data_IF_235877753883
#
_entry.id   IF_235877753883
#
_cell.length_a   1.000
_cell.length_b   1.000
_cell.length_c   1.000
_cell.angle_alpha   90.00
_cell.angle_beta   90.00
_cell.angle_gamma   90.00
#
_symmetry.space_group_name_H-M   'P 1'
#
loop_
_entity.id
_entity.type
_entity.pdbx_description
1 polymer ?
#
# COMPACT_ATOMS: atom_id res chain seq x y z
N UNK A 1 22.56 -5.34 -13.59
CA UNK A 1 21.42 -5.99 -14.23
C UNK A 1 20.61 -5.73 -15.40
N UNK A 2 20.64 -6.28 -16.30
CA UNK A 2 20.32 -6.06 -17.64
C UNK A 2 19.22 -6.87 -18.11
N UNK A 3 17.88 -6.23 -18.72
CA UNK A 3 17.01 -6.57 -18.62
C UNK A 3 16.21 -5.77 -20.21
N UNK A 4 15.97 -6.98 -20.83
CA UNK A 4 15.89 -6.53 -22.36
C UNK A 4 16.76 -5.85 -22.98
N UNK A 5 17.67 -5.71 -22.81
CA UNK A 5 19.11 -4.75 -23.64
C UNK A 5 18.70 -3.35 -22.79
N UNK A 6 18.04 -3.05 -21.18
CA UNK A 6 18.29 -2.21 -20.93
C UNK A 6 19.00 -2.36 -19.44
N UNK A 7 20.00 -1.04 -19.29
CA UNK A 7 20.43 -1.17 -17.29
C UNK A 7 19.28 -0.57 -16.51
N UNK A 8 18.88 -1.69 -15.57
CA UNK A 8 18.30 -1.49 -14.82
C UNK A 8 18.66 0.05 -13.85
N UNK A 9 18.26 0.90 -13.23
CA UNK A 9 18.50 1.84 -12.34
C UNK A 9 19.29 1.37 -11.45
N UNK A 10 20.47 2.40 -10.95
CA UNK A 10 21.22 1.57 -9.37
C UNK A 10 21.22 1.62 -7.96
N UNK A 11 19.61 2.37 -7.84
CA UNK A 11 18.89 2.06 -6.67
C UNK A 11 18.19 1.00 -6.74
N UNK A 12 17.57 0.88 -7.74
CA UNK A 12 16.57 -0.19 -7.80
C UNK A 12 17.54 -1.61 -7.46
N UNK A 13 18.58 -1.82 -8.48
CA UNK A 13 19.33 -2.94 -8.49
C UNK A 13 20.31 -3.21 -6.47
N UNK A 14 20.30 -1.91 -5.84
CA UNK A 14 20.30 -2.27 -4.57
C UNK A 14 19.74 -2.89 -4.11
N UNK A 15 17.93 -1.99 -4.10
CA UNK A 15 17.09 -2.54 -3.74
C UNK A 15 17.05 -4.14 -3.41
N UNK A 16 17.07 -4.37 -5.12
CA UNK A 16 16.48 -5.96 -5.51
C UNK A 16 17.56 -6.86 -4.41
N UNK A 17 18.56 -6.61 -4.69
CA UNK A 17 19.97 -7.17 -3.69
C UNK A 17 19.59 -7.07 -2.17
N UNK A 18 19.65 -6.05 -1.51
CA UNK A 18 19.36 -6.10 -0.16
C UNK A 18 17.63 -6.66 -0.13
N UNK A 19 16.95 -6.67 -0.91
CA UNK A 19 15.87 -7.82 -0.36
C UNK A 19 16.09 -8.98 -0.56
N UNK A 20 16.72 -9.67 -1.55
CA UNK A 20 17.39 -11.10 -2.03
C UNK A 20 18.52 -11.38 -0.65
N UNK A 21 19.23 -10.66 0.27
CA UNK A 21 20.26 -11.24 0.65
C UNK A 21 19.43 -11.31 2.28
N UNK A 22 17.96 -10.61 2.48
CA UNK A 22 17.21 -10.85 3.73
C UNK A 22 16.22 -11.97 3.41
N UNK A 23 16.39 -12.47 2.19
CA UNK A 23 15.42 -13.93 2.03
C UNK A 23 14.23 -13.04 1.49
N UNK A 24 13.68 -11.99 1.17
CA UNK A 24 13.20 -11.28 0.97
C UNK A 24 12.47 -10.89 -0.59
N UNK A 25 11.51 -10.97 -1.04
CA UNK A 25 11.38 -11.26 -2.48
C UNK A 25 10.21 -11.93 -3.07
N UNK A 26 10.07 -13.00 -2.55
CA UNK A 26 8.77 -13.62 -2.53
C UNK A 26 7.79 -13.54 -1.83
N UNK A 27 6.65 -12.68 -2.89
CA UNK A 27 4.90 -12.32 -2.37
C UNK A 27 4.51 -13.41 -1.30
N UNK A 28 4.69 -14.71 -1.82
CA UNK A 28 3.70 -15.93 -2.24
C UNK A 28 5.07 -16.83 -1.19
N UNK A 29 5.49 -16.69 0.22
CA UNK A 29 6.43 -17.82 1.14
C UNK A 29 5.26 -18.23 1.83
N UNK A 30 5.52 -19.57 2.13
CA UNK A 30 4.59 -20.26 2.57
C UNK A 30 3.37 -21.27 1.81
N UNK A 31 2.63 -21.75 2.66
CA UNK A 31 1.75 -22.92 1.90
C UNK A 31 0.15 -22.13 2.16
N UNK A 32 0.34 -21.44 2.91
CA UNK A 32 -1.02 -20.82 3.84
C UNK A 32 -1.30 -19.31 2.81
N UNK A 33 -2.05 -18.90 2.78
CA UNK A 33 -2.83 -16.96 2.24
C UNK A 33 -1.97 -16.51 3.61
N UNK A 34 -2.83 -16.85 4.86
CA UNK A 34 -2.22 -16.16 5.86
C UNK A 34 -0.78 -15.93 6.27
N UNK A 35 -0.24 -16.46 5.40
CA UNK A 35 1.42 -16.80 5.91
C UNK A 35 2.31 -15.65 4.79
N UNK A 36 1.30 -15.37 3.18
CA UNK A 36 1.48 -14.36 2.52
C UNK A 36 1.03 -12.86 2.55
N UNK A 37 -0.04 -13.17 3.39
CA UNK A 37 -0.51 -11.62 4.04
C UNK A 37 0.04 -11.08 5.10
N UNK A 38 0.36 -12.02 6.00
CA UNK A 38 1.42 -11.49 7.73
C UNK A 38 3.08 -11.07 6.28
N UNK A 39 3.58 -11.50 5.56
CA UNK A 39 4.85 -11.62 4.51
C UNK A 39 4.70 -10.15 3.89
N UNK A 40 3.40 -10.07 3.50
CA UNK A 40 3.50 -8.10 2.45
C UNK A 40 3.41 -7.63 3.54
N UNK A 41 2.75 -7.81 4.73
CA UNK A 41 2.64 -6.78 5.92
C UNK A 41 4.07 -6.50 6.28
N UNK A 42 4.88 -7.11 6.95
CA UNK A 42 6.33 -7.34 7.18
C UNK A 42 7.38 -6.30 6.07
N UNK A 43 7.29 -6.48 4.97
CA UNK A 43 8.04 -6.30 3.82
C UNK A 43 7.67 -4.90 3.57
N UNK A 44 5.89 -4.60 3.60
CA UNK A 44 5.71 -3.11 3.49
C UNK A 44 6.06 -2.01 4.63
N UNK A 45 5.57 -2.33 5.77
CA UNK A 45 6.21 -1.82 7.32
C UNK A 45 8.01 -1.40 7.18
N UNK A 46 9.04 -2.32 6.87
CA UNK A 46 10.65 -1.88 6.35
C UNK A 46 10.18 -0.49 5.60
N UNK A 47 9.66 -0.63 4.22
CA UNK A 47 9.81 0.20 3.40
C UNK A 47 9.25 1.37 3.31
N UNK A 48 8.07 1.75 4.72
CA UNK A 48 7.51 2.58 5.05
C UNK A 48 8.12 4.04 5.41
N UNK A 49 8.13 4.78 4.81
CA UNK A 49 8.02 5.86 5.48
C UNK A 49 6.97 6.60 5.66
N UNK A 50 6.39 7.30 6.39
CA UNK A 50 5.15 7.99 7.32
C UNK A 50 5.25 9.74 6.62
N UNK A 51 4.69 9.58 5.24
CA UNK A 51 4.71 10.87 4.39
C UNK A 51 3.55 11.62 5.53
N UNK A 52 3.81 12.77 6.16
CA UNK A 52 2.92 13.78 6.44
C UNK A 52 1.64 13.93 5.68
N UNK A 53 0.75 13.60 6.36
CA UNK A 53 -0.30 14.45 5.83
C UNK A 53 -1.59 15.29 6.91
N UNK A 54 -2.43 15.75 6.38
CA UNK A 54 -3.38 16.61 7.26
C UNK A 54 -4.31 15.90 8.56
N UNK A 55 -4.43 15.35 7.79
CA UNK A 55 -5.70 14.16 9.38
C UNK A 55 -5.41 12.63 8.53
N UNK A 56 -5.66 11.47 9.43
CA UNK A 56 -5.67 10.22 8.78
C UNK A 56 -7.34 9.72 10.04
N UNK A 57 -8.06 9.22 9.48
CA UNK A 57 -8.82 8.90 10.28
C UNK A 57 -9.67 7.18 9.42
N UNK A 58 -9.68 6.18 10.85
CA UNK A 58 -10.32 5.01 10.32
C UNK A 58 -11.61 4.86 10.63
N UNK A 59 -12.51 4.39 9.35
CA UNK A 59 -13.93 4.29 9.78
C UNK A 59 -14.12 2.95 9.12
N UNK A 60 -15.25 2.75 9.38
CA UNK A 60 -16.45 1.47 8.57
C UNK A 60 -17.04 2.08 7.72
N UNK A 61 -17.79 1.69 6.37
CA UNK A 61 -18.82 2.01 5.91
C UNK A 61 -19.80 0.71 5.71
N UNK A 62 -21.38 1.32 5.57
CA UNK A 62 -22.26 0.19 5.26
C UNK A 62 -21.68 -0.48 3.71
N UNK A 63 -21.86 -1.84 4.02
CA UNK A 63 -21.27 -3.09 3.02
C UNK A 63 -22.50 -3.97 2.52
N UNK A 64 -22.40 -4.68 1.73
CA UNK A 64 -23.67 -5.53 1.29
C UNK A 64 -23.33 -6.95 1.87
N UNK A 65 -22.43 -7.02 2.59
CA UNK A 65 -21.91 -8.08 3.68
C UNK A 65 -21.33 -7.61 5.06
N UNK A 66 -21.77 -6.93 4.97
CA UNK A 66 -21.48 -6.08 7.40
C UNK A 66 -20.17 -4.70 6.36
N UNK A 67 -20.12 -4.26 7.36
CA UNK A 67 -19.10 -3.45 7.89
C UNK A 67 -18.12 -3.49 7.21
N UNK A 68 -17.44 -2.51 5.77
CA UNK A 68 -16.21 -2.46 5.53
C UNK A 68 -15.26 -1.34 6.11
N UNK A 69 -14.05 -1.56 6.29
CA UNK A 69 -13.39 -0.96 7.05
C UNK A 69 -12.86 0.18 5.66
N UNK A 70 -12.00 1.63 6.27
CA UNK A 70 -11.68 2.56 5.05
C UNK A 70 -10.56 3.28 6.16
N UNK A 71 -10.38 3.87 5.62
CA UNK A 71 -8.72 5.00 5.98
C UNK A 71 -9.12 6.25 5.05
N UNK A 72 -9.12 7.53 5.71
CA UNK A 72 -9.95 8.50 4.84
C UNK A 72 -8.04 9.16 5.59
N UNK A 73 -7.98 9.63 4.33
CA UNK A 73 -6.45 10.96 4.49
C UNK A 73 -7.20 12.32 4.15
N UNK A 74 -6.42 13.40 4.74
CA UNK A 74 -6.95 14.77 4.34
C UNK A 74 -5.60 15.29 3.62
N UNK A 75 -5.55 16.60 3.08
CA UNK A 75 -4.29 17.12 2.76
C UNK A 75 -3.57 18.02 3.39
N UNK A 76 -2.99 17.95 3.48
CA UNK A 76 -2.65 19.89 4.72
C UNK A 76 -2.35 20.79 4.38
N UNK A 77 -2.78 21.22 3.08
CA UNK A 77 -3.53 22.10 2.17
C UNK A 77 -4.57 22.19 2.09
N UNK A 78 -5.66 23.37 1.84
CA UNK A 78 -7.11 23.77 1.41
C UNK A 78 -7.18 22.46 0.49
N UNK A 79 -8.36 21.55 0.78
CA UNK A 79 -8.87 20.40 0.47
C UNK A 79 -9.76 20.68 -0.85
N UNK A 80 -9.41 20.49 -1.77
CA UNK A 80 -10.05 20.75 -3.02
C UNK A 80 -11.45 20.12 -3.34
N UNK A 81 -11.82 19.59 -2.02
CA UNK A 81 -13.35 19.19 -2.28
C UNK A 81 -13.41 17.60 -3.20
N UNK A 82 -12.32 17.63 -3.78
CA UNK A 82 -12.07 16.25 -4.42
C UNK A 82 -11.86 15.04 -3.49
N UNK A 83 -12.44 14.13 -3.79
CA UNK A 83 -12.01 12.51 -3.23
C UNK A 83 -11.33 11.62 -4.51
N UNK A 84 -10.52 10.65 -4.12
CA UNK A 84 -9.52 9.84 -4.42
C UNK A 84 -10.31 8.70 -3.89
N UNK A 85 -11.03 8.09 -4.41
CA UNK A 85 -11.08 6.39 -3.93
C UNK A 85 -10.22 5.53 -4.26
N UNK A 86 -9.30 4.38 -3.62
CA UNK A 86 -8.44 4.02 -3.80
C UNK A 86 -8.88 2.43 -3.18
N UNK A 87 -8.63 1.60 -4.07
CA UNK A 87 -8.73 0.01 -4.02
C UNK A 87 -7.23 -0.49 -4.03
N UNK A 88 -6.58 -0.92 -3.34
CA UNK A 88 -5.55 -1.88 -3.00
C UNK A 88 -5.09 -2.79 -4.14
N UNK A 89 -3.90 -2.97 -4.57
CA UNK A 89 -3.53 -4.24 -5.22
C UNK A 89 -3.04 -5.32 -4.47
N UNK A 90 -2.99 -6.52 -5.35
CA UNK A 90 -2.66 -7.92 -4.71
C UNK A 90 -3.83 -8.97 -4.88
N UNK A 91 -3.88 -8.83 -6.07
CA UNK A 91 -4.82 -9.78 -7.00
C UNK A 91 -5.82 -10.65 -6.25
N UNK A 92 -6.39 -9.39 -4.83
CA UNK A 92 -8.00 -9.85 -4.49
C UNK A 92 -7.43 -11.21 -3.34
N UNK A 93 -6.42 -11.52 -3.33
CA UNK A 93 -5.80 -12.45 -1.80
C UNK A 93 -5.09 -11.31 -0.96
N UNK A 94 -4.20 -10.90 -1.38
CA UNK A 94 -2.95 -9.87 -0.60
C UNK A 94 -3.21 -8.45 -0.02
N UNK A 95 -2.86 -8.07 0.41
CA UNK A 95 -2.93 -6.48 0.50
C UNK A 95 -3.95 -6.10 1.90
N UNK A 96 -3.90 -4.66 2.15
CA UNK A 96 -4.85 -3.77 3.25
C UNK A 96 -4.45 -2.65 3.53
N UNK A 97 -5.00 -1.93 4.31
CA UNK A 97 -5.13 -0.38 4.91
C UNK A 97 -3.25 -0.51 5.18
N UNK A 98 -2.65 -1.09 5.79
CA UNK A 98 -1.05 -0.95 6.02
C UNK A 98 -0.22 -0.90 4.96
N UNK A 99 -0.43 -2.32 4.10
CA UNK A 99 0.48 -2.46 2.88
C UNK A 99 0.21 -1.13 1.77
N UNK A 100 -0.72 -0.64 1.76
CA UNK A 100 -0.53 0.61 1.03
C UNK A 100 -0.53 1.89 1.21
N UNK A 101 -0.83 2.08 2.63
CA UNK A 101 -0.64 3.19 3.66
C UNK A 101 -0.21 4.26 3.14
N UNK A 102 1.39 4.27 2.74
CA UNK A 102 2.70 5.03 2.04
C UNK A 102 1.80 5.50 0.79
N UNK A 103 1.41 4.35 -0.30
CA UNK A 103 1.17 5.25 -1.67
C UNK A 103 0.01 6.19 -1.36
N UNK A 104 -1.43 5.97 -0.35
CA UNK A 104 -2.48 6.96 -0.03
C UNK A 104 -1.86 8.23 0.17
N UNK A 105 -0.57 8.19 1.23
CA UNK A 105 0.14 9.48 2.13
C UNK A 105 0.08 10.04 0.71
N UNK A 106 1.32 9.55 0.25
CA UNK A 106 2.09 10.63 -1.34
C UNK A 106 1.18 10.75 -2.01
N UNK A 107 0.06 10.07 -2.07
CA UNK A 107 -1.19 10.59 -3.54
C UNK A 107 -1.89 11.89 -2.96
N UNK A 108 -2.14 11.75 -1.04
CA UNK A 108 -2.84 12.62 -1.12
C UNK A 108 -2.29 13.90 -0.81
N UNK A 109 -0.63 14.10 -0.14
CA UNK A 109 0.06 14.90 -0.20
C UNK A 109 0.74 15.68 -1.59
N UNK A 110 1.20 14.55 -2.48
CA UNK A 110 0.84 15.79 -3.90
C UNK A 110 0.31 15.90 -4.75
N UNK A 111 -0.89 15.51 -4.65
CA UNK A 111 -2.23 15.72 -5.69
C UNK A 111 -3.51 17.01 -5.00
N UNK A 112 -3.01 17.10 -3.48
CA UNK A 112 -3.68 17.86 -2.45
C UNK A 112 -5.53 17.47 -2.62
N UNK A 113 -5.73 16.53 -2.91
CA UNK A 113 -6.92 15.80 -2.18
C UNK A 113 -7.16 14.87 -1.70
N UNK A 114 -8.67 14.54 -0.66
CA UNK A 114 -8.43 13.94 0.07
C UNK A 114 -7.95 12.10 -0.72
N UNK A 115 -7.68 11.25 0.36
CA UNK A 115 -7.90 9.57 -0.26
C UNK A 115 -8.53 8.99 0.56
N UNK A 116 -9.49 8.12 0.35
CA UNK A 116 -10.31 7.28 0.90
C UNK A 116 -9.58 5.79 0.47
N UNK A 117 -8.64 5.15 1.33
CA UNK A 117 -8.69 3.38 0.86
C UNK A 117 -9.31 2.53 1.53
N UNK A 118 -10.09 1.47 0.71
CA UNK A 118 -10.73 0.64 1.00
C UNK A 118 -10.45 -0.71 1.55
N UNK A 119 -10.90 -1.26 2.95
CA UNK A 119 -10.44 -2.55 2.80
C UNK A 119 -11.15 -3.12 2.39
N UNK A 120 -11.50 -3.94 1.36
CA UNK A 120 -12.71 -4.60 0.62
C UNK A 120 -11.99 -6.24 1.08
N UNK A 121 -13.06 -6.75 1.20
CA UNK A 121 -13.12 -8.48 1.00
C UNK A 121 -12.47 -8.80 0.54
N UNK A 122 -11.10 -9.86 0.71
CA UNK A 122 -10.10 -10.79 0.27
C UNK A 122 -10.98 -11.98 -0.54
N UNK A 123 -10.52 -12.96 -0.98
CA UNK A 123 -10.96 -14.23 -1.29
C UNK A 123 -10.79 -14.92 -0.40
#
# INVERSE_FOLDING_TARGET
MIIDGNILDPSTQLLLRGMALLGEGEITKGEDVEDSRANIRKQSALLSFSTPVGQVRNFSIPGPAGPIPVRHYRPVVEDTGAVLVFFHGGGWVIGDLETHDQACRQTCRDAGVSVLSVDYRLA
#
